data_IF_301387737636
#
_entry.id   IF_301387737636
#
_cell.length_a   1.000
_cell.length_b   1.000
_cell.length_c   1.000
_cell.angle_alpha   90.00
_cell.angle_beta   90.00
_cell.angle_gamma   90.00
#
_symmetry.space_group_name_H-M   'P 1'
#
loop_
_entity.id
_entity.type
_entity.pdbx_description
1 polymer ?
#
# COMPACT_ATOMS: atom_id res chain seq x y z
N UNK A 1 5.45 -13.70 -26.34
CA UNK A 1 4.72 -12.70 -24.77
C UNK A 1 3.54 -13.61 -24.77
N UNK A 2 3.95 -14.29 -23.38
CA UNK A 2 2.52 -15.19 -22.91
C UNK A 2 1.83 -14.42 -21.76
N UNK A 3 0.79 -13.77 -22.28
CA UNK A 3 0.20 -13.14 -21.88
C UNK A 3 -1.06 -13.38 -21.35
N UNK A 4 -1.03 -15.06 -22.18
CA UNK A 4 -2.67 -15.77 -22.14
C UNK A 4 -3.26 -16.82 -20.99
N UNK A 5 -2.78 -16.50 -19.95
CA UNK A 5 -3.09 -17.93 -18.97
C UNK A 5 -4.00 -17.40 -17.64
N UNK A 6 -4.20 -15.83 -17.41
CA UNK A 6 -4.54 -15.71 -15.94
C UNK A 6 -5.97 -14.60 -15.69
N UNK A 7 -6.25 -13.93 -17.45
CA UNK A 7 -6.81 -12.78 -17.49
C UNK A 7 -8.74 -13.27 -18.13
N UNK A 8 -9.88 -13.45 -17.15
CA UNK A 8 -10.56 -14.16 -17.77
C UNK A 8 -11.52 -12.95 -18.28
N UNK A 9 -11.33 -11.99 -17.92
CA UNK A 9 -12.07 -10.78 -17.50
C UNK A 9 -11.50 -9.61 -18.34
N UNK A 10 -10.20 -9.56 -18.63
CA UNK A 10 -9.55 -8.09 -18.90
C UNK A 10 -8.37 -8.71 -20.25
N UNK A 11 -8.75 -7.94 -21.36
CA UNK A 11 -7.69 -8.14 -22.20
C UNK A 11 -6.42 -7.25 -21.94
N UNK A 12 -5.31 -7.75 -21.55
CA UNK A 12 -4.00 -7.09 -21.71
C UNK A 12 -3.80 -6.72 -22.59
N UNK A 13 -3.91 -6.60 -23.79
CA UNK A 13 -3.10 -6.28 -25.18
C UNK A 13 -4.02 -4.61 -25.10
N UNK A 14 -5.10 -4.68 -24.97
CA UNK A 14 -5.63 -3.32 -24.56
C UNK A 14 -4.87 -2.25 -23.77
N UNK A 15 -4.59 -2.70 -22.96
CA UNK A 15 -4.22 -2.32 -21.87
C UNK A 15 -2.68 -1.42 -22.12
N UNK A 16 -1.67 -2.39 -22.62
CA UNK A 16 -0.25 -2.48 -23.31
C UNK A 16 -0.04 -0.77 -23.57
N UNK A 17 -0.69 -0.24 -24.47
CA UNK A 17 -0.11 1.01 -25.49
C UNK A 17 -0.65 2.00 -24.74
N UNK A 18 -1.60 1.79 -23.76
CA UNK A 18 -1.83 3.42 -22.95
C UNK A 18 -0.70 2.71 -21.55
N UNK A 19 -0.33 1.95 -20.90
CA UNK A 19 0.62 2.15 -20.02
C UNK A 19 2.08 2.46 -20.25
N UNK A 20 2.21 2.97 -22.03
CA UNK A 20 3.22 3.59 -22.09
C UNK A 20 3.54 5.31 -22.15
N UNK A 21 1.91 5.30 -21.64
CA UNK A 21 1.75 6.75 -22.03
C UNK A 21 2.49 7.28 -20.86
N UNK A 22 2.80 8.31 -20.44
CA UNK A 22 3.21 9.12 -19.50
C UNK A 22 2.41 9.34 -18.74
N UNK A 23 0.69 10.05 -18.54
CA UNK A 23 -0.18 10.53 -18.18
C UNK A 23 -1.39 9.18 -18.03
N UNK A 24 -1.03 7.53 -18.63
CA UNK A 24 -1.30 6.31 -18.14
C UNK A 24 -3.10 6.32 -17.49
N UNK A 25 -2.50 6.79 -16.58
CA UNK A 25 -3.53 7.12 -15.17
C UNK A 25 -4.79 7.77 -15.52
N UNK A 26 -4.70 8.89 -16.21
CA UNK A 26 -5.73 9.97 -16.45
C UNK A 26 -6.37 9.21 -17.53
N UNK A 27 -6.06 8.45 -18.28
CA UNK A 27 -6.45 7.57 -20.00
C UNK A 27 -7.17 6.37 -18.80
N UNK A 28 -6.76 6.39 -17.81
CA UNK A 28 -7.28 4.47 -17.13
C UNK A 28 -8.42 5.03 -16.16
N UNK A 29 -8.17 6.25 -15.99
CA UNK A 29 -9.33 6.86 -14.84
C UNK A 29 -10.73 6.56 -14.47
N UNK A 30 -11.61 6.22 -15.40
CA UNK A 30 -12.82 5.52 -15.54
C UNK A 30 -12.46 4.12 -14.96
N UNK A 31 -11.22 2.90 -15.31
CA UNK A 31 -11.40 1.61 -14.68
C UNK A 31 -11.04 1.80 -13.29
N UNK A 32 -10.14 2.85 -13.24
CA UNK A 32 -9.27 2.88 -11.89
C UNK A 32 -10.68 3.57 -10.96
N UNK A 33 -11.04 4.25 -11.01
CA UNK A 33 -12.10 4.58 -9.67
C UNK A 33 -13.15 3.36 -10.01
N UNK A 34 -13.19 2.92 -10.73
CA UNK A 34 -14.41 2.02 -10.68
C UNK A 34 -14.21 0.86 -9.39
N UNK A 35 -12.66 0.39 -9.96
CA UNK A 35 -12.34 -0.69 -9.03
C UNK A 35 -11.46 -0.24 -7.80
N UNK A 36 -11.15 0.93 -7.61
CA UNK A 36 -9.85 1.43 -6.59
C UNK A 36 -10.52 2.63 -6.01
N UNK A 37 -11.01 3.75 -6.36
CA UNK A 37 -11.50 5.33 -5.71
C UNK A 37 -12.96 5.27 -5.38
N UNK A 38 -13.59 4.39 -6.02
CA UNK A 38 -15.13 4.07 -5.36
C UNK A 38 -15.37 2.74 -4.33
N UNK A 39 -13.98 2.25 -3.99
CA UNK A 39 -13.57 1.17 -2.95
C UNK A 39 -15.05 1.36 -2.09
N UNK A 40 -15.25 2.70 -1.15
CA UNK A 40 -16.30 3.09 -0.07
C UNK A 40 -17.63 2.75 -0.43
N UNK A 41 -18.18 2.83 -1.82
CA UNK A 41 -19.54 2.54 -2.66
C UNK A 41 -19.88 0.65 -1.76
N UNK A 42 -21.81 1.10 -2.22
CA UNK A 42 -21.88 -0.49 -1.50
C UNK A 42 -21.55 -1.77 -1.69
N UNK A 43 -20.65 -2.07 -1.04
CA UNK A 43 -19.92 -3.25 -1.02
C UNK A 43 -20.97 -4.67 -1.11
N UNK A 44 -22.41 -4.77 -0.65
CA UNK A 44 -22.87 -5.44 -0.95
C UNK A 44 -23.77 -6.03 -2.46
N UNK A 45 -23.33 -4.41 -3.00
CA UNK A 45 -23.94 -4.90 -4.77
C UNK A 45 -22.26 -5.13 -5.43
N UNK A 46 -21.59 -5.39 -4.70
CA UNK A 46 -20.36 -6.20 -5.74
C UNK A 46 -20.41 -7.85 -6.00
N UNK A 47 -20.33 -7.43 -7.30
CA UNK A 47 -20.99 -9.38 -7.83
C UNK A 47 -19.10 -9.93 -7.34
N UNK A 48 -19.02 -10.98 -7.73
CA UNK A 48 -18.21 -11.97 -7.64
C UNK A 48 -17.26 -11.74 -8.89
N UNK A 49 -17.96 -11.77 -10.10
CA UNK A 49 -17.10 -11.26 -10.95
C UNK A 49 -16.42 -9.67 -11.29
N UNK A 50 -17.05 -8.59 -10.31
CA UNK A 50 -16.34 -7.30 -10.07
C UNK A 50 -15.33 -7.73 -9.25
N UNK A 51 -14.93 -8.50 -7.81
CA UNK A 51 -13.64 -8.88 -7.34
C UNK A 51 -12.52 -9.21 -7.88
N UNK A 52 -13.28 -10.19 -9.12
CA UNK A 52 -11.88 -11.30 -10.17
C UNK A 52 -12.15 -10.05 -11.02
N UNK A 53 -12.26 -9.42 -11.62
CA UNK A 53 -11.84 -8.42 -12.57
C UNK A 53 -10.82 -7.48 -11.76
N UNK A 54 -11.25 -6.77 -10.32
CA UNK A 54 -10.53 -6.27 -10.00
C UNK A 54 -8.93 -6.89 -10.01
N UNK A 55 -8.87 -8.35 -8.70
CA UNK A 55 -8.12 -9.01 -8.81
C UNK A 55 -7.05 -9.28 -10.29
N UNK A 56 -7.62 -9.26 -11.35
CA UNK A 56 -7.22 -9.33 -12.96
C UNK A 56 -6.17 -8.25 -13.61
N UNK A 57 -6.83 -7.07 -13.02
CA UNK A 57 -6.41 -5.47 -12.61
C UNK A 57 -5.16 -5.23 -12.05
N UNK A 58 -5.12 -5.90 -10.78
CA UNK A 58 -3.80 -5.37 -10.17
C UNK A 58 -2.70 -6.69 -10.73
N UNK A 59 -2.91 -7.77 -11.09
CA UNK A 59 -1.78 -9.08 -11.62
C UNK A 59 -1.67 -8.22 -12.68
N UNK A 60 -2.65 -8.00 -13.59
CA UNK A 60 -1.92 -7.64 -14.57
C UNK A 60 -0.74 -5.96 -14.73
N UNK A 61 -1.03 -5.00 -13.69
CA UNK A 61 -0.22 -4.03 -13.21
C UNK A 61 1.07 -4.50 -12.74
N UNK A 62 0.96 -5.43 -11.42
CA UNK A 62 2.16 -6.35 -10.94
C UNK A 62 3.54 -6.83 -12.31
N UNK A 63 2.37 -7.20 -13.24
CA UNK A 63 3.24 -7.75 -14.38
C UNK A 63 4.29 -6.85 -14.91
N UNK A 64 3.07 -5.84 -15.70
CA UNK A 64 3.66 -4.62 -16.24
C UNK A 64 5.05 -3.73 -15.22
N UNK A 65 4.72 -3.92 -13.62
CA UNK A 65 5.81 -3.65 -13.37
C UNK A 65 7.01 -4.02 -13.20
N UNK A 66 6.44 -5.47 -13.35
CA UNK A 66 7.71 -6.62 -13.09
C UNK A 66 8.99 -6.55 -14.61
N UNK A 67 8.20 -6.09 -15.84
CA UNK A 67 8.31 -6.46 -17.01
C UNK A 67 9.20 -4.78 -17.64
N UNK A 68 8.68 -3.73 -16.74
CA UNK A 68 9.29 -2.23 -17.35
C UNK A 68 7.68 -1.79 -18.26
N UNK A 69 6.84 -2.54 -18.60
CA UNK A 69 5.76 -1.91 -19.11
C UNK A 69 4.79 -1.28 -18.63
N UNK A 70 5.40 -0.69 -17.68
CA UNK A 70 4.80 0.90 -17.57
C UNK A 70 5.52 1.63 -17.09
N UNK A 71 5.32 2.85 -17.73
CA UNK A 71 5.33 4.31 -17.78
C UNK A 71 5.68 5.17 -16.62
N UNK A 72 6.75 4.86 -15.77
CA UNK A 72 7.17 5.71 -14.59
C UNK A 72 7.87 6.54 -14.91
N UNK A 73 8.05 8.04 -14.03
CA UNK A 73 8.56 8.94 -13.90
C UNK A 73 10.09 8.56 -13.52
N UNK A 74 10.70 9.33 -14.19
CA UNK A 74 12.34 9.15 -13.56
C UNK A 74 12.95 10.16 -12.68
N UNK A 75 12.30 10.83 -12.30
CA UNK A 75 12.30 12.20 -11.64
C UNK A 75 11.10 12.91 -11.16
N UNK A 76 10.75 13.63 -9.82
CA UNK A 76 9.29 14.30 -9.02
C UNK A 76 9.98 15.06 -7.92
N UNK A 77 9.45 15.56 -7.01
CA UNK A 77 9.61 16.41 -5.67
C UNK A 77 9.64 15.08 -5.01
N UNK A 78 10.71 15.26 -4.15
CA UNK A 78 11.17 14.63 -3.04
C UNK A 78 10.93 14.68 -1.90
N UNK A 79 9.63 14.13 -1.35
CA UNK A 79 8.86 14.68 -0.26
C UNK A 79 9.65 13.95 1.11
N UNK A 80 10.65 12.94 0.88
CA UNK A 80 11.66 12.74 1.73
C UNK A 80 12.05 13.84 2.24
N UNK A 81 12.17 15.71 2.18
CA UNK A 81 13.12 16.30 2.55
C UNK A 81 11.99 17.08 3.49
N UNK A 82 10.41 16.91 3.74
CA UNK A 82 9.56 17.01 4.64
C UNK A 82 9.96 15.94 5.47
N UNK A 83 10.63 15.14 5.88
CA UNK A 83 11.18 14.10 7.28
C UNK A 83 11.21 14.72 8.16
N UNK A 84 9.85 14.75 9.22
CA UNK A 84 10.42 15.39 10.58
C UNK A 84 11.37 14.18 11.41
N UNK A 85 11.86 14.46 12.65
CA UNK A 85 12.28 13.58 13.58
C UNK A 85 10.86 12.51 14.29
N UNK A 86 11.14 11.21 14.08
CA UNK A 86 10.51 9.77 14.62
C UNK A 86 9.85 10.54 15.71
N UNK A 87 8.59 10.16 16.23
CA UNK A 87 8.15 10.26 17.40
C UNK A 87 6.74 9.25 17.80
N UNK A 88 6.23 8.34 16.18
CA UNK A 88 5.32 7.72 16.58
C UNK A 88 5.78 6.82 15.59
N UNK A 89 5.23 5.81 15.86
CA UNK A 89 4.98 4.54 14.81
C UNK A 89 3.56 3.89 14.50
N UNK A 90 2.97 3.87 13.43
CA UNK A 90 1.95 3.49 12.88
C UNK A 90 1.80 1.99 12.62
N UNK A 91 1.01 1.57 12.88
CA UNK A 91 0.48 0.22 12.78
C UNK A 91 -0.51 -0.25 11.80
N UNK A 92 -0.26 -0.95 10.82
CA UNK A 92 -0.95 -1.28 9.48
C UNK A 92 -1.02 -2.69 9.42
N UNK A 93 -2.31 -3.46 8.70
CA UNK A 93 -2.22 -4.61 7.73
C UNK A 93 -2.44 -4.40 6.42
N UNK A 94 -1.97 -5.10 5.57
CA UNK A 94 -2.41 -5.10 3.97
C UNK A 94 -3.76 -5.47 4.10
N UNK A 95 -4.48 -5.91 4.25
CA UNK A 95 -5.38 -6.12 3.82
C UNK A 95 -6.27 -7.25 3.06
N UNK A 96 -5.00 -7.67 2.47
CA UNK A 96 -4.82 -8.97 1.70
C UNK A 96 -4.49 -10.26 2.50
N UNK A 97 -4.56 -11.43 1.83
CA UNK A 97 -3.93 -12.35 1.99
C UNK A 97 -2.14 -12.65 2.58
N UNK A 98 -1.96 -13.52 3.11
CA UNK A 98 -0.35 -13.58 3.49
C UNK A 98 0.67 -14.36 2.36
N UNK A 99 -0.15 -15.24 1.95
CA UNK A 99 0.32 -15.83 0.31
C UNK A 99 0.24 -14.90 -0.80
N UNK A 100 -0.36 -13.82 -0.66
CA UNK A 100 -0.42 -12.89 -2.14
C UNK A 100 1.25 -12.43 -2.37
N UNK A 101 2.06 -12.66 -3.37
CA UNK A 101 3.02 -12.08 -4.24
C UNK A 101 3.26 -10.57 -3.27
N UNK A 102 4.58 -9.72 -3.50
CA UNK A 102 4.80 -8.99 -2.82
C UNK A 102 4.64 -7.55 -4.45
N UNK A 103 4.62 -7.99 -4.99
CA UNK A 103 4.38 -7.18 -6.62
C UNK A 103 3.13 -6.68 -6.29
N UNK A 104 2.14 -7.55 -6.06
CA UNK A 104 0.65 -7.25 -6.02
C UNK A 104 0.55 -6.32 -5.14
N UNK A 105 1.05 -6.09 -4.34
CA UNK A 105 1.12 -4.88 -2.68
C UNK A 105 1.59 -3.80 -3.58
N UNK A 106 2.45 -3.79 -4.23
CA UNK A 106 3.30 -2.74 -4.61
C UNK A 106 2.20 -2.01 -5.95
N UNK A 107 1.71 -3.27 -6.92
CA UNK A 107 0.78 -2.83 -7.97
C UNK A 107 -0.49 -2.08 -7.53
N UNK A 108 -1.01 -2.65 -6.48
CA UNK A 108 -1.98 -1.64 -5.43
C UNK A 108 -1.93 -0.90 -4.73
N UNK A 109 -0.30 -0.60 -4.30
CA UNK A 109 -0.11 1.01 -3.61
C UNK A 109 0.04 1.80 -5.03
N UNK A 110 0.74 1.75 -5.62
CA UNK A 110 0.78 2.71 -6.94
C UNK A 110 -1.00 2.94 -7.40
N UNK A 111 -2.16 2.29 -7.51
CA UNK A 111 -3.24 2.59 -8.10
C UNK A 111 -3.94 3.32 -7.02
N UNK A 112 -3.67 2.87 -5.77
CA UNK A 112 -4.25 3.27 -4.47
C UNK A 112 -3.86 4.70 -3.53
N UNK A 113 -2.44 4.60 -4.07
CA UNK A 113 -1.83 6.16 -3.76
C UNK A 113 -1.73 7.15 -4.13
N UNK A 114 -1.19 6.72 -5.30
CA UNK A 114 -0.32 7.51 -6.19
C UNK A 114 -0.82 7.97 -7.80
N UNK A 115 -1.78 7.01 -7.93
CA UNK A 115 -2.31 7.75 -9.40
C UNK A 115 -3.79 8.28 -9.14
N UNK A 116 -4.44 7.78 -7.99
CA UNK A 116 -4.91 8.68 -7.24
C UNK A 116 -5.10 10.28 -7.25
N UNK A 117 -3.68 10.51 -6.60
CA UNK A 117 -3.08 11.74 -6.07
C UNK A 117 -2.94 12.48 -7.52
N UNK A 118 -2.08 11.87 -8.33
CA UNK A 118 -1.70 12.41 -10.03
C UNK A 118 -2.88 12.77 -10.53
N UNK A 119 -3.91 11.79 -10.35
CA UNK A 119 -5.35 12.24 -11.20
C UNK A 119 -6.65 13.40 -10.77
N UNK A 120 -5.70 14.19 -9.10
CA UNK A 120 -6.63 15.30 -8.85
C UNK A 120 -6.23 16.56 -10.05
N UNK A 121 -6.72 16.98 -10.29
CA UNK A 121 -7.07 18.02 -11.23
C UNK A 121 -6.33 19.39 -10.25
N UNK A 122 -6.17 19.23 -9.05
CA UNK A 122 -6.09 20.75 -8.24
C UNK A 122 -4.56 20.62 -7.38
N UNK A 123 -3.76 18.98 -7.48
CA UNK A 123 -2.90 18.76 -7.07
C UNK A 123 -1.44 18.86 -8.02
N UNK A 124 -0.51 19.22 -7.46
CA UNK A 124 0.35 19.53 -7.87
C UNK A 124 1.22 18.42 -8.62
N UNK A 125 0.80 17.41 -8.62
CA UNK A 125 1.22 15.99 -9.33
C UNK A 125 0.35 15.82 -10.44
N UNK A 126 -1.27 16.61 -10.41
CA UNK A 126 -1.50 15.80 -11.47
C UNK A 126 -1.31 16.09 -13.11
N UNK A 127 -0.96 15.55 -13.60
CA UNK A 127 -0.73 14.72 -15.15
C UNK A 127 0.61 14.92 -15.46
N UNK A 128 1.17 14.85 -14.40
CA UNK A 128 2.80 14.61 -14.52
C UNK A 128 2.60 12.99 -14.39
N UNK A 129 3.95 12.33 -15.03
CA UNK A 129 4.30 11.31 -14.69
C UNK A 129 4.65 10.63 -13.57
N UNK A 130 3.93 9.45 -13.56
CA UNK A 130 4.12 9.41 -11.71
C UNK A 130 5.58 8.61 -11.24
N UNK A 131 6.15 9.07 -9.88
CA UNK A 131 7.07 8.96 -9.48
C UNK A 131 7.36 8.67 -8.17
N UNK A 132 7.98 7.71 -7.75
CA UNK A 132 7.56 6.99 -6.35
C UNK A 132 8.67 7.46 -5.24
N UNK A 133 9.50 8.12 -5.83
CA UNK A 133 10.82 8.37 -5.08
C UNK A 133 11.42 7.31 -4.69
N UNK A 134 10.80 6.28 -4.21
CA UNK A 134 11.31 5.00 -3.58
C UNK A 134 11.95 3.58 -4.60
N UNK A 135 12.84 3.33 -3.92
CA UNK A 135 13.42 2.08 -4.53
C UNK A 135 13.56 1.07 -3.65
N UNK A 136 13.06 -0.08 -3.89
CA UNK A 136 13.34 -1.87 -2.72
C UNK A 136 14.33 -2.71 -4.40
N UNK A 137 15.50 -3.00 -3.51
CA UNK A 137 15.92 -3.69 -4.69
C UNK A 137 16.17 -3.39 -6.18
N UNK A 138 16.48 -2.28 -5.85
CA UNK A 138 16.89 -1.18 -7.46
C UNK A 138 15.29 -1.39 -8.34
N UNK A 139 14.29 -1.72 -7.78
CA UNK A 139 13.17 -1.33 -8.80
C UNK A 139 12.22 -0.20 -7.95
N UNK A 140 11.83 0.72 -8.67
CA UNK A 140 10.30 1.61 -8.41
C UNK A 140 9.70 0.53 -6.78
N UNK A 141 9.22 1.12 -5.83
CA UNK A 141 8.48 0.85 -4.74
C UNK A 141 7.52 1.62 -4.51
N UNK A 142 6.06 1.33 -4.58
CA UNK A 142 5.23 2.44 -4.22
C UNK A 142 4.50 1.82 -2.83
N UNK A 143 4.92 0.55 -1.88
CA UNK A 143 5.04 0.37 -0.61
C UNK A 143 5.11 1.12 0.28
N UNK A 144 3.98 1.40 1.02
CA UNK A 144 4.30 3.30 1.67
C UNK A 144 5.04 2.41 3.11
N UNK A 145 5.38 1.44 3.68
CA UNK A 145 5.09 0.93 5.30
C UNK A 145 7.05 0.60 4.88
N UNK A 146 7.58 0.86 6.40
CA UNK A 146 8.90 0.91 6.78
C UNK A 146 9.29 -0.81 7.19
N UNK A 147 8.51 -1.36 7.76
CA UNK A 147 8.69 -2.57 7.94
C UNK A 147 7.58 -3.88 7.14
N UNK A 148 6.90 -4.64 6.52
CA UNK A 148 6.29 -5.14 6.02
C UNK A 148 6.44 -7.03 6.76
N UNK A 149 5.83 -7.30 7.89
CA UNK A 149 5.74 -8.38 8.53
C UNK A 149 4.84 -9.69 7.99
N UNK A 150 5.65 -10.40 7.81
CA UNK A 150 4.45 -11.99 7.82
C UNK A 150 4.22 -12.95 9.16
N UNK A 151 3.06 -13.74 8.43
CA UNK A 151 2.65 -14.60 9.85
C UNK A 151 3.85 -15.62 10.63
N UNK A 152 4.88 -15.69 9.52
CA UNK A 152 5.92 -16.65 10.03
C UNK A 152 7.02 -15.78 11.00
N UNK A 153 7.06 -14.44 10.90
CA UNK A 153 7.30 -13.64 12.14
C UNK A 153 8.53 -13.60 10.85
N UNK A 154 9.05 -13.87 9.63
CA UNK A 154 9.41 -12.87 8.74
C UNK A 154 9.36 -11.92 8.33
N UNK A 155 10.55 -10.71 7.78
CA UNK A 155 10.03 -9.27 7.90
C UNK A 155 10.84 -8.65 6.62
N UNK A 156 10.28 -7.63 5.70
CA UNK A 156 11.17 -6.86 5.06
C UNK A 156 11.12 -5.35 4.91
N UNK A 157 12.56 -4.88 5.63
CA UNK A 157 12.57 -3.05 5.75
C UNK A 157 12.44 -2.79 3.75
N UNK A 158 11.40 -2.51 4.02
CA UNK A 158 11.12 -1.87 2.28
C UNK A 158 11.78 -0.23 2.25
N UNK A 159 10.88 0.60 3.19
CA UNK A 159 11.88 1.79 3.23
C UNK A 159 12.72 2.21 4.36
N UNK A 160 13.86 3.23 4.26
CA UNK A 160 14.97 3.40 5.34
C UNK A 160 13.90 5.09 6.06
N UNK A 161 14.57 4.88 7.20
CA UNK A 161 13.94 5.61 8.14
C UNK A 161 13.69 7.46 8.10
N UNK A 162 14.79 7.51 6.67
CA UNK A 162 14.95 9.08 6.08
C UNK A 162 13.49 9.13 5.08
N UNK A 163 12.93 8.42 4.69
CA UNK A 163 12.15 8.20 4.23
C UNK A 163 10.35 8.26 4.02
N UNK A 164 9.82 9.05 3.85
CA UNK A 164 8.59 9.07 4.35
C UNK A 164 7.47 8.05 3.42
N UNK A 165 6.81 7.62 4.44
CA UNK A 165 5.72 6.37 3.72
C UNK A 165 4.08 6.95 3.74
N UNK A 166 3.66 7.15 2.55
CA UNK A 166 2.36 7.68 2.61
C UNK A 166 1.13 6.61 2.82
N UNK A 167 1.57 6.60 4.08
CA UNK A 167 0.22 5.32 4.74
C UNK A 167 -0.75 5.90 5.60
N UNK A 168 -0.49 6.99 6.64
CA UNK A 168 -1.66 7.27 7.34
C UNK A 168 -2.54 8.29 6.64
N UNK A 169 -2.50 8.53 5.71
CA UNK A 169 -3.55 9.82 5.38
C UNK A 169 -3.55 10.95 6.39
N UNK A 170 -2.98 10.90 6.67
CA UNK A 170 -2.32 12.44 7.21
C UNK A 170 -1.02 12.83 7.18
N UNK A 171 -1.03 13.99 6.28
CA UNK A 171 1.12 14.15 6.20
C UNK A 171 1.43 14.44 7.16
N UNK A 172 1.15 14.91 8.59
CA UNK A 172 2.21 15.31 9.68
C UNK A 172 2.45 13.91 10.20
N UNK A 173 1.79 13.01 10.19
CA UNK A 173 1.79 11.70 10.78
C UNK A 173 2.82 10.70 9.66
N UNK A 174 2.47 10.92 8.57
CA UNK A 174 3.48 10.52 7.67
C UNK A 174 5.20 11.04 8.02
N UNK A 175 5.63 12.09 8.07
CA UNK A 175 6.25 12.79 8.25
C UNK A 175 7.38 12.04 9.47
N UNK A 176 6.01 11.81 10.51
CA UNK A 176 6.94 12.04 11.70
C UNK A 176 7.05 10.46 12.30
N UNK A 177 6.86 9.27 11.25
CA UNK A 177 6.68 8.03 11.69
C UNK A 177 6.92 6.80 10.93
N UNK A 178 7.43 5.84 11.69
CA UNK A 178 7.74 4.64 11.36
C UNK A 178 6.43 3.57 10.71
N UNK A 179 6.04 3.36 9.94
CA UNK A 179 4.90 2.42 9.45
C UNK A 179 5.44 0.97 9.81
N UNK A 180 4.78 0.32 10.54
CA UNK A 180 4.98 -1.61 10.46
C UNK A 180 3.63 -1.90 10.00
N UNK A 181 3.83 -2.80 8.89
CA UNK A 181 2.64 -3.14 8.22
C UNK A 181 2.87 -5.13 8.61
N UNK A 182 1.30 -5.57 8.95
CA UNK A 182 1.31 -6.63 9.31
C UNK A 182 0.66 -7.60 7.59
N UNK A 183 1.71 -8.37 6.91
CA UNK A 183 1.09 -8.96 5.50
C UNK A 183 0.65 -9.69 5.60
N UNK A 184 -0.79 -9.47 6.14
CA UNK A 184 -1.96 -10.37 6.42
C UNK A 184 -3.08 -9.65 6.38
N UNK A 185 -4.49 -10.33 5.83
CA UNK A 185 -5.72 -9.77 6.30
C UNK A 185 -6.29 -10.23 7.86
N UNK A 186 -6.19 -8.88 8.98
CA UNK A 186 -6.10 -9.08 10.21
C UNK A 186 -7.54 -8.59 10.21
N UNK A 187 -8.47 -8.43 9.93
CA UNK A 187 -9.48 -7.28 9.75
C UNK A 187 -10.61 -8.21 10.78
N UNK A 188 -10.41 -9.87 11.16
CA UNK A 188 -11.37 -10.31 12.05
C UNK A 188 -10.37 -11.35 12.59
N UNK A 189 -9.03 -10.99 13.16
CA UNK A 189 -8.30 -11.48 13.42
C UNK A 189 -7.10 -11.13 14.26
N UNK A 190 -6.47 -12.12 15.21
CA UNK A 190 -5.09 -11.75 15.65
C UNK A 190 -3.69 -11.73 14.69
N UNK A 191 -2.90 -11.27 14.91
CA UNK A 191 -1.74 -11.58 13.95
C UNK A 191 -1.05 -12.60 14.96
N UNK A 192 -0.06 -13.72 14.04
CA UNK A 192 0.27 -15.17 15.03
C UNK A 192 1.11 -13.75 15.84
N UNK A 193 1.87 -15.27 16.81
CA UNK A 193 2.69 -14.85 18.45
C UNK A 193 3.43 -14.10 17.37
N UNK A 194 4.43 -15.08 16.35
CA UNK A 194 5.68 -14.97 15.46
C UNK A 194 6.02 -13.22 14.79
N UNK A 195 5.14 -13.06 14.91
CA UNK A 195 4.76 -11.99 14.11
C UNK A 195 4.54 -10.40 15.02
N UNK A 196 3.86 -10.72 15.56
CA UNK A 196 3.93 -9.76 17.38
C UNK A 196 5.25 -9.79 17.76
N UNK A 197 6.09 -10.64 17.93
CA UNK A 197 6.98 -10.74 18.31
C UNK A 197 8.23 -9.98 17.73
N UNK A 198 8.27 -10.39 16.30
CA UNK A 198 8.41 -9.60 15.07
C UNK A 198 8.72 -7.81 15.34
N UNK A 199 7.70 -7.80 15.88
CA UNK A 199 6.80 -6.49 15.80
C UNK A 199 7.64 -5.90 16.98
N UNK A 200 7.48 -6.06 18.03
CA UNK A 200 8.21 -5.42 19.33
C UNK A 200 9.50 -5.63 19.40
N UNK A 201 10.09 -6.21 18.51
CA UNK A 201 11.66 -6.52 18.48
C UNK A 201 12.28 -5.30 17.72
N UNK A 202 11.04 -4.86 16.52
CA UNK A 202 11.09 -3.86 15.68
C UNK A 202 11.06 -2.08 16.73
N UNK A 203 9.95 -2.13 17.56
CA UNK A 203 9.41 -1.30 18.42
C UNK A 203 10.49 -1.18 18.87
N UNK A 204 11.10 -1.81 19.60
CA UNK A 204 12.78 -1.52 20.69
C UNK A 204 13.34 -0.65 20.14
N UNK A 205 13.86 -0.78 18.86
CA UNK A 205 14.35 0.37 18.15
C UNK A 205 13.90 1.50 18.18
N UNK A 206 12.96 1.63 18.23
CA UNK A 206 12.29 2.77 18.94
C UNK A 206 11.46 3.76 20.40
N UNK A 207 12.51 3.89 21.35
CA UNK A 207 12.09 3.52 22.72
C UNK A 207 11.03 5.18 23.20
N UNK A 208 11.32 5.86 22.73
CA UNK A 208 10.11 7.05 22.60
C UNK A 208 9.46 7.39 21.46
N UNK A 209 9.09 6.43 20.72
CA UNK A 209 7.83 6.66 19.98
C UNK A 209 6.96 6.09 20.56
N UNK A 210 5.46 6.87 20.26
CA UNK A 210 3.91 6.49 20.31
C UNK A 210 3.46 5.17 19.50
N UNK A 211 2.94 4.68 19.86
CA UNK A 211 2.17 3.00 18.89
C UNK A 211 1.27 3.49 18.93
N UNK A 212 0.62 3.80 17.33
CA UNK A 212 -1.18 3.73 17.14
C UNK A 212 -1.13 2.82 15.98
N UNK A 213 -2.31 2.62 15.65
CA UNK A 213 -3.02 2.33 14.59
C UNK A 213 -3.92 2.90 13.99
N UNK A 214 -3.22 2.51 12.28
CA UNK A 214 -4.32 3.68 11.77
C UNK A 214 -5.47 4.11 11.51
N UNK A 215 -6.27 3.36 12.29
CA UNK A 215 -7.78 3.59 12.90
C UNK A 215 -7.74 4.72 14.16
N UNK A 216 -6.66 5.03 14.63
CA UNK A 216 -6.69 5.73 15.77
C UNK A 216 -6.07 7.15 15.25
N UNK A 217 -5.55 7.21 14.05
CA UNK A 217 -5.12 8.55 13.41
C UNK A 217 -6.45 8.93 12.67
N UNK A 218 -7.14 8.14 11.42
CA UNK A 218 -7.94 8.20 10.86
C UNK A 218 -9.08 7.29 11.03
N UNK A 219 -10.53 7.83 11.39
CA UNK A 219 -11.52 7.20 11.99
C UNK A 219 -12.21 6.61 10.37
N UNK A 220 -11.86 6.74 9.32
CA UNK A 220 -12.42 6.28 8.04
C UNK A 220 -11.96 4.64 8.03
N UNK A 221 -10.94 4.36 8.65
CA UNK A 221 -10.49 2.85 8.49
C UNK A 221 -10.79 2.24 9.47
N UNK A 222 -10.33 0.68 9.63
CA UNK A 222 -10.78 -0.26 10.55
C UNK A 222 -9.55 -1.00 10.74
N UNK A 223 -7.96 -0.54 9.99
CA UNK A 223 -6.76 -0.78 9.67
C UNK A 223 -6.34 -0.60 11.01
N UNK A 224 -5.11 -1.10 11.80
CA UNK A 224 -5.26 -2.59 11.45
C UNK A 224 -5.80 -3.75 11.53
N UNK A 225 -7.16 -3.77 11.82
CA UNK A 225 -7.72 -4.38 11.90
C UNK A 225 -9.07 -4.16 13.61
N UNK A 226 -10.24 -5.09 13.26
CA UNK A 226 -11.55 -4.66 14.48
C UNK A 226 -10.48 -4.91 15.70
N UNK A 227 -10.12 -6.23 15.99
CA UNK A 227 -9.24 -6.46 16.83
C UNK A 227 -8.10 -5.93 17.59
N UNK A 228 -8.00 -4.77 17.15
CA UNK A 228 -6.91 -4.22 17.56
C UNK A 228 -7.01 -3.42 18.82
N UNK A 229 -7.75 -2.19 19.25
CA UNK A 229 -7.99 -1.79 20.25
C UNK A 229 -8.83 -2.33 21.70
N UNK A 230 -9.39 -2.25 22.69
CA UNK A 230 -10.31 -2.54 23.47
C UNK A 230 -8.86 -3.52 24.85
N UNK A 231 -9.63 -3.80 25.82
CA UNK A 231 -9.28 -4.43 26.86
C UNK A 231 -8.36 -5.87 26.41
N UNK A 232 -8.79 -6.64 25.18
CA UNK A 232 -8.73 -7.58 24.88
C UNK A 232 -7.92 -7.37 23.73
N UNK A 233 -7.66 -6.10 23.24
CA UNK A 233 -7.25 -5.64 21.85
C UNK A 233 -5.62 -5.82 21.54
N UNK A 234 -5.37 -6.67 20.59
CA UNK A 234 -3.54 -7.04 20.36
C UNK A 234 -2.94 -6.00 20.30
N UNK A 235 -2.95 -4.18 20.01
CA UNK A 235 -2.40 -3.74 20.75
C UNK A 235 -1.56 -3.30 22.04
N UNK A 236 -1.99 -4.55 22.77
CA UNK A 236 -1.77 -4.44 24.49
C UNK A 236 -0.47 -5.44 24.49
N UNK A 237 -0.48 -6.51 23.29
CA UNK A 237 0.28 -7.28 22.92
C UNK A 237 2.30 -6.65 22.36
N UNK A 238 2.05 -5.60 22.05
CA UNK A 238 3.27 -4.75 22.04
C UNK A 238 3.69 -3.69 22.67
N UNK A 239 2.80 -3.52 23.43
CA UNK A 239 3.11 -2.61 24.43
C UNK A 239 3.49 -3.43 25.85
N UNK A 240 3.50 -4.79 25.83
CA UNK A 240 4.01 -5.71 26.93
C UNK A 240 5.62 -6.36 26.52
#
# INVERSE_FOLDING_TARGET
>A
MQFQKDYQHINPYLYVEKFKNPQWYLELKPELSEYFYNYNGDKEKRSEKWFETRKELVNMICEFLDKDNIFLGKSGKNWDEERLPIDTIVIHHTSVPADMPMGFINALALIRLYAFVYSKENSEQYGQPIWSNHFYKNKPTFIAYHYLIKPDGSFKNILQENQIGWHSGDWEYNCKSIAICFFDDLKEKYPTEKAIQTAKEIIKKYPNCRIFGHQEIKNSTSCPGNMFLGELGWKNLLLS
#
